data_IF_425862854823
#
_entry.id   IF_425862854823
#
_cell.length_a   1.000
_cell.length_b   1.000
_cell.length_c   1.000
_cell.angle_alpha   90.00
_cell.angle_beta   90.00
_cell.angle_gamma   90.00
#
_symmetry.space_group_name_H-M   'P 1'
#
loop_
_entity.id
_entity.type
_entity.pdbx_description
1 polymer ?
#
# COMPACT_ATOMS: atom_id res chain seq x y z
N UNK A 1 -62.60 -13.91 -9.89
CA UNK A 1 -62.22 -15.06 -9.79
C UNK A 1 -60.62 -15.24 -11.00
N UNK A 2 -60.04 -14.07 -10.47
CA UNK A 2 -58.41 -14.06 -11.45
C UNK A 2 -57.34 -14.38 -9.92
N UNK A 3 -56.60 -15.44 -10.15
CA UNK A 3 -55.93 -15.54 -8.74
C UNK A 3 -54.86 -14.74 -8.95
N UNK A 4 -54.31 -14.46 -7.68
CA UNK A 4 -53.06 -13.35 -7.59
C UNK A 4 -51.77 -13.61 -8.77
N UNK A 5 -51.76 -14.60 -8.85
CA UNK A 5 -50.58 -15.31 -9.61
C UNK A 5 -50.78 -14.96 -11.12
N UNK A 6 -52.18 -15.01 -11.23
CA UNK A 6 -52.04 -14.73 -13.12
C UNK A 6 -52.15 -13.50 -12.84
N UNK A 7 -52.83 -12.58 -12.20
CA UNK A 7 -52.44 -11.19 -12.02
C UNK A 7 -51.12 -10.52 -12.27
N UNK A 8 -50.06 -11.43 -11.16
CA UNK A 8 -48.50 -10.98 -11.27
C UNK A 8 -47.94 -11.61 -12.51
N UNK A 9 -48.33 -12.42 -13.09
CA UNK A 9 -48.03 -12.71 -14.49
C UNK A 9 -48.42 -11.83 -15.64
N UNK A 10 -49.45 -11.31 -15.87
CA UNK A 10 -50.24 -10.30 -16.72
C UNK A 10 -49.47 -8.73 -16.54
N UNK A 11 -49.26 -8.51 -15.08
CA UNK A 11 -48.92 -7.18 -14.86
C UNK A 11 -47.32 -7.16 -15.21
N UNK A 12 -46.07 -8.12 -14.90
CA UNK A 12 -45.10 -8.88 -15.45
C UNK A 12 -44.78 -8.75 -17.34
N UNK A 13 -45.36 -9.25 -17.59
CA UNK A 13 -45.75 -9.14 -18.88
C UNK A 13 -46.24 -8.54 -19.80
N UNK A 14 -46.82 -6.86 -18.71
CA UNK A 14 -47.02 -5.65 -19.82
C UNK A 14 -46.45 -4.91 -19.35
N UNK A 15 -45.16 -4.70 -18.20
CA UNK A 15 -43.86 -3.50 -17.43
C UNK A 15 -43.00 -4.30 -18.30
N UNK A 16 -42.42 -5.46 -17.52
CA UNK A 16 -40.63 -5.25 -17.49
C UNK A 16 -40.50 -6.63 -18.61
N UNK A 17 -41.67 -7.55 -18.89
CA UNK A 17 -41.01 -8.53 -19.07
C UNK A 17 -41.41 -9.81 -18.31
N UNK A 18 -42.35 -10.86 -18.68
CA UNK A 18 -42.49 -11.93 -18.04
C UNK A 18 -41.58 -12.96 -18.85
N UNK A 19 -40.66 -13.61 -17.79
CA UNK A 19 -40.14 -14.92 -18.40
C UNK A 19 -41.17 -15.79 -18.79
N UNK A 20 -40.96 -16.78 -19.43
CA UNK A 20 -42.28 -17.71 -19.97
C UNK A 20 -41.31 -19.43 -20.17
N UNK A 21 -40.44 -19.74 -20.44
CA UNK A 21 -39.91 -20.66 -21.16
C UNK A 21 -38.47 -20.55 -21.12
N UNK A 22 -37.48 -21.81 -21.11
CA UNK A 22 -36.23 -21.68 -21.61
C UNK A 22 -36.02 -22.62 -23.10
N UNK A 23 -35.43 -22.10 -24.47
CA UNK A 23 -34.83 -22.94 -25.11
C UNK A 23 -33.77 -23.35 -25.11
N UNK A 24 -33.17 -24.50 -26.11
CA UNK A 24 -31.64 -24.93 -25.83
C UNK A 24 -31.29 -24.76 -27.54
N UNK A 25 -30.17 -24.09 -27.97
CA UNK A 25 -30.22 -24.43 -28.95
C UNK A 25 -28.79 -24.64 -28.87
N UNK A 26 -27.90 -25.92 -29.62
CA UNK A 26 -27.14 -26.37 -29.76
C UNK A 26 -26.30 -26.54 -28.03
N UNK A 27 -26.02 -25.60 -27.51
CA UNK A 27 -25.34 -25.87 -25.94
C UNK A 27 -25.44 -24.28 -25.32
N UNK A 28 -26.13 -23.25 -25.68
CA UNK A 28 -26.84 -22.60 -25.47
C UNK A 28 -27.85 -22.64 -24.81
N UNK A 29 -28.57 -21.97 -23.86
CA UNK A 29 -29.66 -21.85 -22.84
C UNK A 29 -29.92 -20.51 -23.23
N UNK A 30 -31.06 -19.91 -23.90
CA UNK A 30 -31.80 -19.16 -24.09
C UNK A 30 -33.36 -18.75 -23.54
N UNK A 31 -33.45 -17.74 -22.65
CA UNK A 31 -34.04 -17.43 -21.82
C UNK A 31 -35.32 -16.69 -22.56
N UNK A 32 -36.99 -17.42 -22.61
CA UNK A 32 -37.51 -16.72 -23.78
C UNK A 32 -38.55 -15.38 -22.48
N UNK A 33 -38.86 -14.14 -23.25
CA UNK A 33 -39.66 -13.61 -22.17
C UNK A 33 -40.82 -13.05 -23.55
N UNK A 34 -42.12 -12.40 -22.42
CA UNK A 34 -42.96 -12.31 -23.21
C UNK A 34 -42.98 -10.72 -22.84
N UNK A 35 -43.10 -9.39 -23.57
CA UNK A 35 -43.71 -8.66 -23.75
C UNK A 35 -44.84 -7.65 -24.03
N UNK A 36 -45.40 -7.24 -23.80
CA UNK A 36 -46.71 -6.21 -24.26
C UNK A 36 -46.28 -5.09 -25.14
N UNK A 37 -47.26 -4.46 -25.89
CA UNK A 37 -46.88 -3.96 -27.16
C UNK A 37 -45.91 -2.69 -26.86
N UNK A 38 -45.83 -2.35 -25.65
CA UNK A 38 -45.18 -1.28 -25.18
C UNK A 38 -43.36 -1.34 -25.37
N UNK A 39 -43.43 -2.71 -25.11
CA UNK A 39 -42.24 -3.05 -24.38
C UNK A 39 -42.11 -2.17 -23.30
N UNK A 40 -40.47 -2.37 -23.28
CA UNK A 40 -39.68 -1.22 -21.63
C UNK A 40 -40.25 0.17 -22.01
N UNK A 41 -40.86 1.00 -22.87
CA UNK A 41 -41.17 2.21 -23.19
C UNK A 41 -42.58 2.62 -22.40
N UNK A 42 -42.49 1.82 -21.49
CA UNK A 42 -44.01 2.36 -20.43
C UNK A 42 -43.88 3.13 -19.58
N UNK A 43 -44.76 4.46 -19.57
CA UNK A 43 -44.73 5.23 -18.65
C UNK A 43 -45.32 4.80 -16.79
N UNK A 44 -45.06 5.12 -16.24
CA UNK A 44 -45.67 4.85 -15.26
C UNK A 44 -47.01 5.68 -14.57
N UNK A 45 -47.28 6.65 -15.51
CA UNK A 45 -48.52 7.12 -15.50
C UNK A 45 -49.62 6.17 -16.51
N UNK A 46 -49.29 5.47 -17.03
CA UNK A 46 -49.95 4.33 -18.03
C UNK A 46 -50.34 3.08 -17.22
N UNK A 47 -49.59 2.86 -16.08
CA UNK A 47 -49.62 1.37 -15.29
C UNK A 47 -50.98 1.36 -15.00
N UNK A 48 -51.58 2.25 -14.60
CA UNK A 48 -52.78 2.24 -13.47
C UNK A 48 -53.83 2.00 -14.85
N UNK A 49 -53.98 2.26 -16.32
CA UNK A 49 -54.70 1.87 -17.06
C UNK A 49 -54.45 0.66 -17.86
N UNK A 50 -53.19 -0.14 -17.88
CA UNK A 50 -53.53 -1.51 -18.30
C UNK A 50 -54.37 -2.46 -18.58
N UNK A 51 -55.22 -2.88 -19.68
CA UNK A 51 -56.10 -3.40 -19.77
C UNK A 51 -55.72 -5.33 -19.82
N UNK A 52 -56.00 -5.68 -18.39
CA UNK A 52 -56.46 -6.66 -17.49
C UNK A 52 -57.41 -7.81 -18.20
N UNK A 53 -57.06 -8.39 -18.79
CA UNK A 53 -58.40 -9.87 -19.09
C UNK A 53 -58.38 -11.02 -18.23
N UNK A 54 -59.84 -10.65 -17.46
CA UNK A 54 -59.85 -11.69 -16.70
C UNK A 54 -60.66 -12.87 -17.13
N UNK A 55 -60.44 -14.13 -16.36
CA UNK A 55 -60.95 -15.15 -17.31
C UNK A 55 -62.08 -15.63 -16.77
N UNK A 56 -63.16 -14.43 -16.72
CA UNK A 56 -64.56 -14.22 -17.06
C UNK A 56 -64.98 -13.63 -18.26
N UNK A 57 -63.68 -13.23 -19.35
CA UNK A 57 -63.47 -12.25 -20.70
C UNK A 57 -64.27 -10.94 -20.58
N UNK A 58 -64.26 -10.48 -19.26
CA UNK A 58 -64.26 -8.75 -19.55
C UNK A 58 -62.41 -8.17 -18.96
N UNK A 59 -62.76 -7.61 -19.76
CA UNK A 59 -61.44 -6.53 -20.14
C UNK A 59 -61.63 -5.15 -19.01
N UNK A 60 -60.80 -4.87 -17.77
CA UNK A 60 -61.09 -4.46 -16.35
C UNK A 60 -59.24 -3.52 -16.33
N UNK A 61 -59.39 -2.18 -16.59
CA UNK A 61 -57.96 -1.88 -16.41
C UNK A 61 -57.19 -2.10 -14.94
N UNK A 62 -56.43 -2.13 -14.66
CA UNK A 62 -55.11 -2.20 -13.79
C UNK A 62 -56.25 -2.00 -12.34
N UNK A 63 -56.03 -0.60 -12.24
CA UNK A 63 -56.54 0.14 -11.20
C UNK A 63 -58.16 -0.05 -10.83
N UNK A 64 -58.80 -1.03 -11.16
CA UNK A 64 -59.74 -1.84 -10.78
C UNK A 64 -59.94 -2.65 -10.12
N UNK A 65 -58.68 -3.50 -10.12
CA UNK A 65 -58.32 -4.91 -9.63
C UNK A 65 -57.27 -4.90 -8.58
N UNK A 66 -56.57 -3.26 -8.53
CA UNK A 66 -55.20 -3.58 -7.67
C UNK A 66 -54.78 -1.86 -7.28
N UNK A 67 -55.10 -1.69 -5.46
CA UNK A 67 -54.63 -0.41 -5.38
C UNK A 67 -52.93 0.04 -5.74
N UNK A 68 -52.65 0.99 -6.50
CA UNK A 68 -51.35 1.04 -6.62
C UNK A 68 -50.49 2.55 -5.73
N UNK A 69 -49.67 1.85 -4.77
CA UNK A 69 -49.11 3.07 -3.99
C UNK A 69 -47.72 3.75 -4.34
N UNK A 70 -48.06 4.51 -4.71
CA UNK A 70 -46.33 5.13 -4.99
C UNK A 70 -45.48 5.69 -3.77
N UNK A 71 -44.41 4.39 -3.78
CA UNK A 71 -43.24 4.41 -2.24
C UNK A 71 -42.06 4.82 -3.22
N UNK A 72 -41.62 6.08 -2.09
CA UNK A 72 -39.81 6.10 -2.20
C UNK A 72 -39.26 4.60 -1.29
N UNK A 73 -38.48 3.83 -1.65
CA UNK A 73 -37.51 3.14 -1.28
C UNK A 73 -36.02 3.19 -2.01
N UNK A 74 -35.23 3.05 -0.88
CA UNK A 74 -33.96 3.06 -1.75
C UNK A 74 -33.50 1.61 -1.90
N UNK A 75 -33.06 1.70 -3.33
CA UNK A 75 -32.78 0.92 -4.47
C UNK A 75 -31.80 -0.36 -3.87
N UNK A 76 -31.18 0.13 -2.92
CA UNK A 76 -29.69 -0.77 -2.43
C UNK A 76 -29.68 -0.48 -1.01
N UNK A 77 -30.52 -1.66 -0.23
CA UNK A 77 -30.37 -2.01 1.61
C UNK A 77 -28.50 -2.24 1.49
N UNK A 78 -27.71 -1.76 1.37
CA UNK A 78 -25.98 -2.10 2.17
C UNK A 78 -26.19 -2.55 3.62
N UNK A 79 -25.37 -3.46 4.42
CA UNK A 79 -25.16 -4.08 5.64
C UNK A 79 -23.95 -4.59 5.68
N UNK A 80 -23.05 -3.72 6.40
CA UNK A 80 -21.92 -4.06 6.61
C UNK A 80 -21.69 -4.80 8.13
N UNK A 81 -21.64 -6.27 8.22
CA UNK A 81 -21.86 -6.71 9.80
C UNK A 81 -23.01 -7.13 10.47
N UNK A 82 -23.91 -6.52 8.92
CA UNK A 82 -25.19 -7.39 9.83
C UNK A 82 -25.95 -5.81 10.03
N UNK A 83 -25.37 -4.61 10.12
CA UNK A 83 -25.91 -3.38 10.55
C UNK A 83 -26.42 -2.43 8.92
N UNK A 84 -27.50 -1.88 8.91
CA UNK A 84 -27.72 -0.90 7.71
C UNK A 84 -26.65 0.02 7.76
N UNK A 85 -25.84 0.12 6.42
CA UNK A 85 -24.64 1.02 6.66
C UNK A 85 -25.05 2.27 5.60
N UNK A 86 -24.52 3.34 5.84
CA UNK A 86 -24.48 4.31 4.73
C UNK A 86 -22.85 4.49 4.24
N UNK A 87 -22.52 4.41 3.36
CA UNK A 87 -21.07 4.65 2.83
C UNK A 87 -20.87 6.25 2.13
N UNK A 88 -19.83 6.53 3.23
CA UNK A 88 -19.70 8.15 2.58
C UNK A 88 -18.05 7.73 1.93
N UNK A 89 -17.82 8.42 0.46
CA UNK A 89 -16.38 8.24 -0.26
C UNK A 89 -15.84 9.33 -0.21
N UNK A 90 -15.14 9.74 0.84
CA UNK A 90 -14.49 11.29 1.00
C UNK A 90 -12.84 10.90 0.16
N UNK A 91 -12.95 12.16 -1.14
CA UNK A 91 -11.23 11.67 -1.30
C UNK A 91 -10.82 12.89 -1.28
N UNK A 92 -9.48 13.03 -0.29
CA UNK A 92 -8.87 14.24 -0.28
C UNK A 92 -7.67 14.49 -1.27
N UNK A 93 -7.51 15.71 -1.46
CA UNK A 93 -6.67 16.34 -2.01
C UNK A 93 -5.21 15.71 -2.02
N UNK A 94 -4.88 15.45 -3.31
CA UNK A 94 -2.96 15.25 -3.87
C UNK A 94 -2.08 15.42 -2.55
N UNK A 95 -2.51 16.87 -2.49
CA UNK A 95 -1.53 17.33 -1.22
C UNK A 95 -1.68 17.22 -0.03
N UNK A 96 -2.27 15.96 0.46
CA UNK A 96 -2.50 15.89 2.08
C UNK A 96 -2.49 14.71 2.44
N UNK A 97 -1.52 14.10 2.94
CA UNK A 97 -1.50 12.47 3.50
C UNK A 97 -2.64 12.00 3.95
N UNK A 98 -2.62 10.95 3.47
CA UNK A 98 -4.36 10.17 3.42
C UNK A 98 -4.25 10.31 5.04
N UNK A 99 -3.59 9.93 5.72
CA UNK A 99 -3.35 9.45 7.52
C UNK A 99 -3.34 10.70 8.20
N UNK A 100 -3.55 12.40 7.45
CA UNK A 100 -3.74 13.66 8.26
C UNK A 100 -5.34 13.73 7.62
N UNK A 101 -5.90 13.31 6.49
CA UNK A 101 -6.96 13.93 5.71
C UNK A 101 -8.19 13.11 6.68
N UNK A 102 -7.40 11.62 7.50
CA UNK A 102 -8.34 10.96 8.25
C UNK A 102 -8.67 11.13 9.38
N UNK A 103 -7.66 11.47 10.16
CA UNK A 103 -7.75 12.40 11.15
C UNK A 103 -8.01 13.77 11.73
N UNK A 104 -8.34 14.30 10.24
CA UNK A 104 -8.54 15.58 10.08
C UNK A 104 -10.19 15.23 10.20
N UNK A 105 -10.83 14.51 9.28
CA UNK A 105 -12.17 14.06 9.48
C UNK A 105 -12.74 13.41 10.65
N UNK A 106 -11.92 12.53 11.75
CA UNK A 106 -12.20 12.22 12.50
C UNK A 106 -12.31 13.00 13.42
N UNK A 107 -11.66 14.26 14.05
CA UNK A 107 -11.45 15.02 14.69
C UNK A 107 -12.38 16.49 14.61
N UNK A 108 -12.19 16.92 13.34
CA UNK A 108 -12.87 18.40 13.28
C UNK A 108 -14.24 17.66 12.62
N UNK A 109 -14.46 16.44 11.89
CA UNK A 109 -15.89 16.63 11.65
C UNK A 109 -16.11 15.73 12.44
N UNK A 110 -16.06 14.12 12.62
CA UNK A 110 -16.68 13.44 13.71
C UNK A 110 -17.27 13.94 15.33
N UNK A 111 -15.94 14.02 15.40
CA UNK A 111 -16.23 14.89 17.12
C UNK A 111 -17.01 15.84 16.93
N UNK A 112 -17.05 16.59 16.11
CA UNK A 112 -17.79 17.94 16.45
C UNK A 112 -19.08 17.77 15.92
N UNK A 113 -19.70 16.56 14.87
CA UNK A 113 -20.94 16.08 15.12
C UNK A 113 -21.67 15.51 15.91
N UNK A 114 -20.65 15.06 16.69
CA UNK A 114 -21.10 14.56 18.09
C UNK A 114 -21.13 15.39 19.08
N UNK A 115 -20.58 16.34 19.23
CA UNK A 115 -20.39 17.62 20.39
C UNK A 115 -21.60 18.58 20.12
N UNK A 116 -22.15 18.70 18.34
CA UNK A 116 -23.18 19.11 18.23
C UNK A 116 -24.66 18.44 18.06
N UNK A 117 -24.43 17.31 19.00
CA UNK A 117 -25.72 16.23 18.87
C UNK A 117 -26.41 15.94 17.57
N UNK A 118 -26.07 15.72 16.46
CA UNK A 118 -26.20 15.50 15.14
C UNK A 118 -26.41 14.66 14.92
N UNK A 119 -25.50 13.73 15.71
CA UNK A 119 -25.20 11.69 15.31
C UNK A 119 -26.02 11.19 16.50
N UNK A 120 -27.59 10.53 16.42
CA UNK A 120 -28.02 10.15 17.43
C UNK A 120 -27.38 8.99 18.18
N UNK A 121 -27.49 8.31 19.72
CA UNK A 121 -26.55 7.90 20.39
C UNK A 121 -26.48 6.33 19.96
N UNK A 122 -27.33 5.90 19.12
CA UNK A 122 -27.74 4.27 18.31
C UNK A 122 -26.41 4.47 17.16
N UNK A 123 -25.89 5.64 16.30
CA UNK A 123 -25.15 5.42 14.97
C UNK A 123 -23.79 5.28 15.49
N UNK A 124 -23.38 3.76 15.18
CA UNK A 124 -22.17 3.60 15.14
C UNK A 124 -21.12 4.29 14.10
N UNK A 125 -19.70 5.33 14.24
CA UNK A 125 -19.37 5.72 13.13
C UNK A 125 -17.97 5.13 12.84
N UNK A 126 -17.78 3.71 11.83
CA UNK A 126 -16.40 3.08 11.20
C UNK A 126 -15.93 3.80 10.26
N UNK A 127 -14.36 3.88 10.94
CA UNK A 127 -14.02 4.66 9.44
C UNK A 127 -13.02 3.23 8.51
N UNK A 128 -13.50 3.19 7.89
CA UNK A 128 -12.82 1.92 6.46
C UNK A 128 -12.39 2.40 5.53
N UNK A 129 -10.95 2.36 5.31
CA UNK A 129 -10.38 2.90 4.21
C UNK A 129 -8.42 2.29 3.95
N UNK A 130 -7.97 2.93 3.64
CA UNK A 130 -6.43 2.37 3.09
C UNK A 130 -6.27 2.13 4.32
N UNK A 131 -6.28 3.39 4.93
CA UNK A 131 -5.28 3.96 6.34
C UNK A 131 -5.02 2.76 7.26
N UNK A 132 -6.16 1.81 7.75
CA UNK A 132 -6.18 1.23 8.60
C UNK A 132 -5.25 0.25 8.19
N UNK A 133 -5.27 -0.63 7.32
CA UNK A 133 -4.30 -1.19 6.20
C UNK A 133 -2.97 -1.17 5.97
N UNK A 134 -2.49 0.20 5.91
CA UNK A 134 -1.77 0.81 6.01
C UNK A 134 -1.21 1.12 7.07
N UNK A 135 -1.49 1.81 8.33
CA UNK A 135 -1.13 2.10 9.53
C UNK A 135 -0.45 0.55 10.06
N UNK A 136 -1.22 -0.23 10.07
CA UNK A 136 -1.26 -1.80 10.57
C UNK A 136 0.25 -2.52 9.71
N UNK A 137 0.40 -2.15 8.27
CA UNK A 137 1.16 -2.62 7.43
C UNK A 137 2.70 -1.81 7.95
N UNK A 138 2.79 -0.66 7.73
CA UNK A 138 3.65 0.74 8.81
C UNK A 138 4.30 0.16 10.01
N UNK A 139 3.67 -0.04 10.84
CA UNK A 139 4.13 -0.91 11.95
C UNK A 139 4.35 -2.28 12.25
N UNK A 140 3.92 -3.00 11.52
CA UNK A 140 4.76 -4.22 11.03
C UNK A 140 5.72 -4.01 10.21
N UNK A 141 5.99 -3.41 9.36
CA UNK A 141 7.44 -2.89 8.73
C UNK A 141 8.04 -2.27 9.43
N UNK A 142 7.88 -1.15 10.71
CA UNK A 142 8.58 -1.09 11.50
C UNK A 142 9.70 -1.65 12.69
N UNK A 143 8.59 -3.09 13.06
CA UNK A 143 8.72 -3.85 14.08
C UNK A 143 9.62 -5.06 12.89
N UNK A 144 9.32 -5.26 11.55
CA UNK A 144 10.26 -6.15 11.02
C UNK A 144 11.88 -5.42 10.64
N UNK A 145 11.81 -4.26 10.31
CA UNK A 145 12.80 -3.48 10.57
C UNK A 145 13.85 -3.81 11.63
N UNK A 146 13.31 -3.54 12.65
CA UNK A 146 14.20 -3.74 13.78
C UNK A 146 14.83 -5.28 14.47
N UNK A 147 13.79 -6.21 13.70
CA UNK A 147 14.08 -7.63 13.37
C UNK A 147 15.63 -7.60 12.80
N UNK A 148 14.90 -7.18 11.71
CA UNK A 148 15.97 -7.08 10.17
C UNK A 148 17.24 -6.87 10.68
N UNK A 149 17.62 -5.60 11.36
CA UNK A 149 18.88 -5.25 11.74
C UNK A 149 19.18 -5.91 13.25
N UNK A 150 18.25 -6.52 14.04
CA UNK A 150 18.91 -7.45 14.91
C UNK A 150 19.59 -8.88 14.11
N UNK A 151 18.83 -9.38 13.09
CA UNK A 151 18.73 -10.74 12.71
C UNK A 151 20.57 -10.37 11.73
N UNK A 152 21.03 -8.95 11.08
CA UNK A 152 22.38 -8.70 10.70
C UNK A 152 23.16 -8.74 11.69
N UNK A 153 23.16 -8.39 13.24
CA UNK A 153 24.13 -8.42 13.93
C UNK A 153 23.93 -9.33 14.22
N UNK A 154 23.01 -10.47 14.36
CA UNK A 154 23.71 -11.69 14.83
C UNK A 154 24.46 -12.54 14.28
N UNK A 155 24.30 -12.45 12.86
CA UNK A 155 25.13 -13.22 11.49
C UNK A 155 26.55 -12.31 11.68
N UNK A 156 26.56 -11.11 12.04
CA UNK A 156 28.29 -10.34 11.79
C UNK A 156 28.43 -11.02 12.65
N UNK A 157 27.99 -11.22 13.97
CA UNK A 157 28.50 -11.99 15.44
C UNK A 157 29.01 -12.98 14.95
N UNK A 158 28.08 -14.03 14.43
CA UNK A 158 28.53 -15.46 13.66
C UNK A 158 30.05 -15.40 13.11
N UNK A 159 29.90 -14.25 12.00
CA UNK A 159 30.89 -14.39 11.40
C UNK A 159 32.15 -13.86 11.77
N UNK A 160 32.58 -12.89 12.39
CA UNK A 160 33.29 -12.36 13.24
C UNK A 160 33.96 -13.13 14.54
N UNK A 161 33.01 -13.74 15.08
CA UNK A 161 33.14 -14.49 16.22
C UNK A 161 33.77 -13.77 17.85
N UNK A 162 33.23 -12.50 17.36
CA UNK A 162 33.49 -11.40 18.55
C UNK A 162 32.54 -10.43 18.36
N UNK A 163 31.79 -9.79 19.96
CA UNK A 163 30.64 -9.15 19.82
C UNK A 163 30.72 -7.46 19.48
N UNK A 164 32.15 -7.22 19.66
CA UNK A 164 32.37 -5.77 19.50
C UNK A 164 32.59 -5.51 18.04
N UNK A 165 33.28 -6.22 17.12
CA UNK A 165 33.51 -5.60 15.42
C UNK A 165 32.59 -5.67 14.95
N UNK A 166 31.24 -6.12 15.05
CA UNK A 166 30.03 -6.14 14.29
C UNK A 166 29.20 -4.77 14.70
N UNK A 167 29.74 -4.11 15.91
CA UNK A 167 29.12 -3.10 16.25
C UNK A 167 29.06 -1.87 15.83
N UNK A 168 30.79 -2.07 15.26
CA UNK A 168 31.31 -0.78 14.20
C UNK A 168 30.91 -0.88 13.04
N UNK A 169 30.40 -2.03 12.59
CA UNK A 169 29.39 -2.07 10.85
C UNK A 169 28.26 -1.54 11.46
N UNK A 170 27.50 -1.72 12.55
CA UNK A 170 26.07 -1.26 12.68
C UNK A 170 26.25 0.16 12.75
N UNK A 171 27.38 0.77 13.14
CA UNK A 171 27.31 2.23 13.21
C UNK A 171 27.26 2.62 11.62
N UNK A 172 27.43 2.58 11.03
CA UNK A 172 27.57 2.66 9.02
C UNK A 172 25.68 2.96 8.67
N UNK A 173 25.22 1.84 9.44
CA UNK A 173 23.98 1.37 8.86
C UNK A 173 23.05 3.02 9.39
N UNK A 174 22.59 3.40 10.56
CA UNK A 174 22.07 4.83 11.03
C UNK A 174 22.67 5.76 9.59
N UNK A 175 23.55 5.80 9.37
CA UNK A 175 24.29 6.95 8.69
C UNK A 175 23.98 6.87 6.99
N UNK A 176 23.84 5.35 6.45
CA UNK A 176 24.02 5.15 5.29
C UNK A 176 22.00 5.48 4.87
N UNK A 177 21.43 4.93 6.60
CA UNK A 177 19.39 5.24 6.50
C UNK A 177 19.61 6.94 5.98
N UNK A 178 20.40 7.73 6.92
CA UNK A 178 20.17 9.03 6.96
C UNK A 178 20.55 9.61 5.63
N UNK A 179 21.45 8.69 4.69
CA UNK A 179 21.67 9.36 3.28
C UNK A 179 20.51 8.67 2.77
N UNK A 180 20.46 7.76 2.44
CA UNK A 180 18.86 7.46 2.19
C UNK A 180 17.56 8.34 2.42
N UNK A 181 17.26 9.04 3.45
CA UNK A 181 16.44 9.56 3.95
C UNK A 181 17.00 11.46 3.18
N UNK A 182 18.09 11.74 3.11
CA UNK A 182 18.52 12.95 2.50
C UNK A 182 18.65 12.89 0.93
N UNK A 183 18.65 11.63 0.48
CA UNK A 183 18.52 11.72 -0.81
C UNK A 183 16.95 11.45 -1.20
N UNK A 184 16.14 10.74 -0.66
CA UNK A 184 14.56 10.72 -0.78
C UNK A 184 14.24 12.07 -0.97
N UNK A 185 14.44 13.40 0.15
CA UNK A 185 14.43 14.73 0.76
C UNK A 185 14.58 15.45 -1.03
N UNK A 186 15.79 15.45 -1.22
CA UNK A 186 16.36 16.04 -2.49
C UNK A 186 15.69 15.58 -4.08
N UNK A 187 15.39 14.46 -3.65
CA UNK A 187 14.43 13.68 -4.98
C UNK A 187 13.28 14.93 -4.72
N UNK A 188 12.53 13.99 -3.83
CA UNK A 188 10.87 15.32 -3.34
C UNK A 188 10.91 16.52 -3.74
N UNK A 189 12.28 17.45 -3.97
CA UNK A 189 12.25 18.75 -4.64
C UNK A 189 11.99 18.73 -6.09
N UNK A 190 12.45 17.68 -6.54
CA UNK A 190 12.61 17.90 -8.27
C UNK A 190 11.46 17.20 -8.42
N UNK A 191 10.51 15.65 -8.15
CA UNK A 191 9.49 15.22 -8.15
C UNK A 191 9.11 14.38 -6.87
N UNK A 192 8.14 15.20 -6.90
CA UNK A 192 7.13 14.60 -5.25
C UNK A 192 7.14 12.97 -5.10
N UNK A 193 7.78 12.80 -4.13
CA UNK A 193 7.46 11.20 -4.25
C UNK A 193 7.09 10.60 -2.34
N UNK A 194 6.41 10.18 -1.98
CA UNK A 194 5.38 10.08 -1.09
C UNK A 194 6.53 8.54 -0.24
N UNK A 195 6.63 9.26 0.84
CA UNK A 195 6.99 8.12 2.05
C UNK A 195 5.43 7.26 2.14
N UNK A 196 5.99 6.31 1.52
CA UNK A 196 4.72 5.11 1.45
C UNK A 196 5.56 3.66 1.53
N UNK A 197 4.74 2.48 1.68
CA UNK A 197 4.94 1.05 2.23
C UNK A 197 6.16 1.05 1.35
N UNK A 198 6.12 0.54 0.16
CA UNK A 198 7.27 0.44 -0.73
C UNK A 198 8.34 1.17 -0.63
N UNK A 199 8.93 2.32 -0.55
CA UNK A 199 9.46 3.13 -0.17
C UNK A 199 10.21 2.41 1.22
N UNK A 200 9.58 2.52 2.06
CA UNK A 200 10.12 1.48 3.14
C UNK A 200 10.91 0.55 3.22
N UNK A 201 10.14 -0.79 1.99
CA UNK A 201 11.20 -1.32 1.31
C UNK A 201 12.51 -1.00 1.04
N UNK A 202 12.95 0.20 0.40
CA UNK A 202 14.18 0.91 0.37
C UNK A 202 14.89 0.59 1.21
N UNK A 203 14.39 0.80 2.28
CA UNK A 203 15.19 1.02 3.70
C UNK A 203 15.64 -0.05 4.01
N UNK A 204 14.84 -1.69 4.19
CA UNK A 204 15.14 -2.78 4.29
C UNK A 204 16.22 -3.46 3.37
N UNK A 205 16.31 -3.39 2.18
CA UNK A 205 17.02 -3.15 0.81
C UNK A 205 18.12 -2.74 1.38
N UNK A 206 18.58 -1.07 1.89
CA UNK A 206 19.54 -0.43 2.09
C UNK A 206 20.11 -0.96 3.31
N UNK A 207 19.64 -1.57 4.45
CA UNK A 207 20.31 -2.18 5.35
C UNK A 207 21.38 -2.91 5.34
N UNK A 208 20.88 -4.55 4.20
CA UNK A 208 21.53 -5.38 4.05
C UNK A 208 23.02 -4.91 3.09
N UNK A 209 22.72 -3.81 1.79
CA UNK A 209 23.21 -3.60 1.13
C UNK A 209 24.52 -2.31 1.80
N UNK A 210 24.46 -1.58 2.25
CA UNK A 210 24.73 -1.02 3.52
C UNK A 210 25.79 -1.44 4.60
N UNK A 211 26.32 -2.78 4.62
CA UNK A 211 26.80 -3.49 5.68
C UNK A 211 27.51 -3.98 4.79
N UNK A 212 27.47 -4.47 3.51
CA UNK A 212 28.36 -5.09 2.70
C UNK A 212 29.97 -4.41 2.42
N UNK A 213 30.13 -3.12 2.31
CA UNK A 213 31.34 -2.47 1.97
C UNK A 213 32.44 -2.80 3.41
N UNK A 214 31.17 -1.91 4.29
CA UNK A 214 32.27 -1.96 5.76
C UNK A 214 32.20 -3.54 6.01
N UNK A 215 31.76 -4.65 6.19
CA UNK A 215 32.15 -6.11 6.52
C UNK A 215 34.07 -5.89 5.54
N UNK A 216 33.76 -5.84 4.58
CA UNK A 216 35.06 -6.69 3.72
C UNK A 216 36.11 -5.27 4.29
N UNK A 217 36.22 -4.12 4.81
CA UNK A 217 37.00 -3.41 5.08
C UNK A 217 37.61 -3.47 6.83
N UNK A 218 36.55 -3.80 7.27
CA UNK A 218 36.69 -4.69 8.32
C UNK A 218 37.66 -5.87 8.95
N UNK A 219 37.20 -6.81 7.69
CA UNK A 219 37.61 -7.91 7.96
C UNK A 219 39.13 -8.28 7.06
N UNK A 220 39.37 -7.19 6.48
CA UNK A 220 40.66 -7.05 6.08
C UNK A 220 41.64 -6.38 6.72
N UNK A 221 41.07 -5.32 7.56
CA UNK A 221 41.88 -4.76 8.55
C UNK A 221 42.46 -4.94 9.59
N UNK A 222 41.02 -6.61 10.33
CA UNK A 222 41.81 -7.68 11.38
C UNK A 222 42.67 -8.70 10.51
N UNK A 223 42.27 -8.81 9.37
CA UNK A 223 43.59 -9.40 8.70
C UNK A 223 45.13 -9.33 8.80
N UNK A 224 44.91 -7.59 8.61
CA UNK A 224 46.45 -6.75 8.06
C UNK A 224 46.86 -6.64 9.52
N UNK A 225 45.96 -6.70 10.74
CA UNK A 225 46.57 -6.91 12.13
C UNK A 225 46.99 -7.93 12.89
N UNK A 226 46.37 -9.03 12.26
CA UNK A 226 47.06 -10.51 12.47
C UNK A 226 48.34 -11.03 11.79
N UNK A 227 47.87 -10.84 10.75
CA UNK A 227 49.08 -11.36 9.79
C UNK A 227 50.74 -10.71 9.57
N UNK A 228 50.45 -9.47 9.33
CA UNK A 228 51.84 -8.55 9.44
C UNK A 228 51.91 -7.45 10.70
N UNK A 229 51.10 -8.19 11.75
CA UNK A 229 52.15 -7.26 12.95
C UNK A 229 51.45 -5.86 12.89
N UNK A 230 50.94 -5.03 11.78
CA UNK A 230 51.25 -3.75 11.48
C UNK A 230 50.52 -3.13 12.49
N UNK A 231 50.78 -2.07 12.85
CA UNK A 231 50.06 -0.77 13.61
C UNK A 231 48.88 -0.37 13.55
N UNK A 232 47.66 -0.37 14.27
CA UNK A 232 46.56 0.24 13.90
C UNK A 232 45.69 0.95 12.54
N UNK A 233 46.80 1.81 12.77
CA UNK A 233 46.62 2.79 11.97
C UNK A 233 46.84 2.46 10.65
N UNK A 234 48.19 1.57 10.59
CA UNK A 234 48.73 1.11 9.10
C UNK A 234 47.95 -0.13 8.65
N UNK A 235 47.70 -1.10 9.39
CA UNK A 235 46.41 -1.97 9.25
C UNK A 235 45.52 -1.21 8.34
N UNK A 236 44.83 -1.00 8.85
CA UNK A 236 43.40 -0.16 8.38
C UNK A 236 43.48 0.90 6.97
N UNK A 237 44.49 1.65 7.31
CA UNK A 237 45.22 2.11 5.79
C UNK A 237 44.96 1.30 4.34
N UNK A 238 45.70 0.46 4.88
CA UNK A 238 46.49 -1.10 4.19
C UNK A 238 44.75 -1.43 3.48
N UNK A 239 44.08 -1.60 4.23
CA UNK A 239 42.79 -2.53 4.07
C UNK A 239 41.93 -1.63 3.26
N UNK A 240 41.77 0.17 3.51
CA UNK A 240 41.06 0.82 2.33
C UNK A 240 41.63 1.23 1.00
N UNK A 241 42.80 0.87 1.27
CA UNK A 241 43.59 1.28 -0.24
C UNK A 241 43.25 -0.46 -1.20
N UNK A 242 43.17 -1.74 -0.75
CA UNK A 242 43.11 -2.54 -1.11
C UNK A 242 41.83 -2.67 -1.64
N UNK A 243 40.82 -2.07 -0.15
CA UNK A 243 39.15 -2.15 -0.92
C UNK A 243 38.72 -1.29 -1.90
N UNK A 244 39.07 0.16 -1.96
CA UNK A 244 38.81 1.13 -2.34
C UNK A 244 38.27 1.03 -4.14
N UNK A 245 38.70 0.03 -4.88
CA UNK A 245 39.19 -0.56 -5.88
C UNK A 245 38.08 -0.81 -6.11
N UNK A 246 37.89 -2.36 -5.45
CA UNK A 246 36.71 -3.19 -5.81
C UNK A 246 35.58 -2.36 -5.15
N UNK A 247 35.57 -1.54 -3.89
CA UNK A 247 34.05 -0.63 -3.58
C UNK A 247 33.51 0.10 -5.09
N UNK A 248 34.58 0.93 -5.32
CA UNK A 248 33.82 1.79 -6.47
C UNK A 248 33.41 1.24 -7.12
N UNK A 249 33.74 -0.47 -7.80
CA UNK A 249 33.06 -0.93 -8.66
C UNK A 249 31.77 -1.33 -8.56
N UNK A 250 31.57 -1.99 -7.30
CA UNK A 250 30.32 -2.82 -7.08
C UNK A 250 29.36 -1.40 -6.93
N UNK A 251 29.46 -0.75 -6.27
CA UNK A 251 28.83 0.49 -5.99
C UNK A 251 28.56 1.61 -7.30
N UNK A 252 29.42 1.90 -8.24
CA UNK A 252 29.17 2.48 -9.49
C UNK A 252 28.48 1.21 -10.39
N UNK A 253 28.56 -0.19 -10.61
CA UNK A 253 27.49 -1.08 -11.01
C UNK A 253 26.30 -0.81 -10.48
N UNK A 254 25.90 -1.01 -9.34
CA UNK A 254 25.05 -0.78 -8.51
C UNK A 254 23.84 0.83 -8.90
N UNK A 255 24.91 2.02 -8.61
CA UNK A 255 24.29 3.03 -9.45
C UNK A 255 23.74 3.48 -10.76
N UNK A 256 24.10 2.58 -11.76
CA UNK A 256 24.38 2.48 -12.97
C UNK A 256 22.95 1.89 -13.41
N UNK A 257 22.69 0.47 -12.61
CA UNK A 257 21.44 -0.23 -12.45
C UNK A 257 20.38 0.35 -12.32
N UNK A 258 20.43 1.24 -11.19
CA UNK A 258 19.29 1.92 -10.78
C UNK A 258 18.73 3.18 -11.39
N UNK A 259 20.12 3.42 -11.81
CA UNK A 259 20.08 5.15 -12.49
C UNK A 259 18.43 5.31 -13.67
N UNK A 260 18.45 4.48 -14.25
CA UNK A 260 17.16 4.51 -15.30
C UNK A 260 15.94 4.25 -14.84
N UNK A 261 15.75 3.53 -13.60
CA UNK A 261 14.77 3.26 -12.67
C UNK A 261 14.51 4.33 -11.69
N UNK A 262 15.30 5.66 -11.76
CA UNK A 262 15.21 6.68 -10.74
C UNK A 262 15.14 8.08 -12.01
N UNK A 263 15.47 8.03 -12.86
CA UNK A 263 15.64 9.03 -13.63
C UNK A 263 14.87 9.35 -14.58
N UNK A 264 14.67 7.83 -15.31
CA UNK A 264 13.55 7.87 -16.24
C UNK A 264 12.19 7.57 -16.07
N UNK A 265 11.09 8.88 -16.51
CA UNK A 265 10.02 8.69 -16.31
C UNK A 265 9.04 7.33 -16.86
N UNK A 266 8.47 6.78 -16.76
CA UNK A 266 7.39 5.56 -17.27
C UNK A 266 6.75 5.04 -16.65
N UNK A 267 5.40 4.54 -17.31
CA UNK A 267 4.37 3.49 -16.76
C UNK A 267 4.65 2.27 -15.64
N UNK A 268 4.12 2.97 -14.40
CA UNK A 268 4.21 1.82 -13.76
C UNK A 268 6.10 2.31 -12.96
N UNK A 269 6.45 3.16 -13.12
CA UNK A 269 7.88 3.29 -12.58
C UNK A 269 7.96 4.44 -11.66
N UNK A 270 7.00 4.63 -11.09
CA UNK A 270 6.31 5.93 -9.92
C UNK A 270 6.36 5.02 -8.76
N UNK A 271 6.06 3.81 -9.17
CA UNK A 271 5.97 2.83 -7.59
C UNK A 271 7.10 2.40 -7.32
N UNK A 272 7.95 2.33 -8.03
CA UNK A 272 9.53 1.58 -7.87
C UNK A 272 10.51 2.69 -7.62
N UNK A 273 10.03 4.10 -7.93
CA UNK A 273 11.24 4.95 -8.10
C UNK A 273 11.38 5.40 -6.74
N UNK A 274 10.45 5.87 -5.58
CA UNK A 274 10.79 5.90 -4.21
C UNK A 274 11.87 4.68 -3.83
N UNK A 275 12.03 3.70 -3.99
CA UNK A 275 13.20 2.44 -3.73
C UNK A 275 14.10 2.96 -4.16
N UNK A 276 14.26 2.54 -5.35
CA UNK A 276 15.50 3.11 -6.15
C UNK A 276 16.15 4.08 -5.69
N UNK A 277 15.16 5.55 -5.45
CA UNK A 277 16.08 6.13 -4.58
C UNK A 277 16.92 6.62 -3.25
N UNK A 278 15.88 5.68 -2.19
CA UNK A 278 16.76 5.96 -1.21
C UNK A 278 17.88 4.74 -1.51
N UNK A 279 17.51 3.34 -1.89
CA UNK A 279 19.22 2.82 -2.46
C UNK A 279 20.25 3.46 -2.71
N UNK A 280 20.09 4.21 -4.21
CA UNK A 280 20.92 5.09 -4.81
C UNK A 280 21.41 6.05 -3.84
N UNK A 281 20.86 6.67 -3.83
CA UNK A 281 21.82 8.05 -2.28
C UNK A 281 22.59 7.20 -0.87
N UNK A 282 21.55 6.09 -0.73
CA UNK A 282 21.50 5.97 0.46
C UNK A 282 22.88 5.00 0.40
N UNK A 283 23.67 3.98 -0.44
CA UNK A 283 24.53 3.84 -1.64
C UNK A 283 25.79 4.52 -1.46
N UNK A 284 25.39 6.25 -2.29
CA UNK A 284 26.18 6.71 -2.47
C UNK A 284 26.94 7.36 -0.94
N UNK A 285 25.92 7.59 0.13
CA UNK A 285 26.21 7.81 0.98
C UNK A 285 27.08 7.05 1.92
N UNK A 286 26.71 5.96 2.22
CA UNK A 286 27.35 4.62 2.57
C UNK A 286 28.98 4.33 2.19
N UNK A 287 29.45 4.16 0.68
CA UNK A 287 29.81 4.63 0.27
C UNK A 287 31.76 5.71 0.21
N UNK A 288 30.99 7.24 1.20
CA UNK A 288 31.48 8.18 1.91
C UNK A 288 31.93 8.08 3.10
N UNK A 289 30.93 7.10 3.82
CA UNK A 289 30.84 6.70 5.51
C UNK A 289 32.00 6.28 5.51
N UNK A 290 31.60 4.93 4.56
CA UNK A 290 32.78 3.33 4.56
C UNK A 290 34.33 4.16 4.31
N UNK A 291 34.54 4.39 3.84
CA UNK A 291 35.76 5.17 3.33
C UNK A 291 36.05 6.09 4.23
N UNK A 292 35.73 7.27 4.57
CA UNK A 292 35.50 8.85 6.11
C UNK A 292 35.57 7.94 7.53
N UNK A 293 34.57 7.57 7.60
CA UNK A 293 33.80 7.56 8.97
C UNK A 293 34.78 6.18 9.77
N UNK A 294 34.55 5.03 8.76
CA UNK A 294 34.66 3.33 9.12
C UNK A 294 35.98 3.21 9.61
N UNK A 295 37.17 4.12 8.76
CA UNK A 295 38.65 3.76 9.28
C UNK A 295 38.91 4.22 10.38
N UNK A 296 38.62 5.54 10.52
CA UNK A 296 39.02 6.88 11.74
C UNK A 296 37.97 6.06 12.66
N UNK A 297 36.90 5.51 13.06
CA UNK A 297 36.37 4.36 14.08
C UNK A 297 37.10 3.39 14.35
N UNK A 298 38.07 2.97 13.50
CA UNK A 298 38.34 1.41 13.53
C UNK A 298 39.65 1.53 14.36
N UNK A 299 40.64 2.75 13.49
CA UNK A 299 41.90 3.07 14.16
C UNK A 299 41.71 3.60 15.55
N UNK A 300 40.87 4.91 15.78
CA UNK A 300 40.13 4.86 17.53
C UNK A 300 39.94 3.82 18.41
N UNK A 301 38.72 2.69 17.91
CA UNK A 301 38.91 1.51 18.61
C UNK A 301 40.42 0.68 18.97
N UNK A 302 40.81 0.38 17.57
CA UNK A 302 41.97 -0.37 17.67
C UNK A 302 43.31 0.17 18.41
N UNK A 303 43.35 1.28 18.40
CA UNK A 303 44.64 2.20 19.08
C UNK A 303 44.57 2.07 20.65
N UNK A 304 43.06 2.41 21.30
CA UNK A 304 42.60 2.38 22.50
C UNK A 304 43.07 0.41 22.93
N UNK A 305 43.14 -0.37 22.32
CA UNK A 305 43.02 -1.40 22.92
C UNK A 305 44.26 -2.22 23.02
N UNK A 306 45.22 -1.40 22.29
CA UNK A 306 46.70 -1.93 22.41
C UNK A 306 47.61 -1.20 23.37
N UNK A 307 46.75 -0.18 24.14
CA UNK A 307 47.25 0.69 25.48
C UNK A 307 46.28 0.23 26.57
N UNK A 308 45.44 -0.89 26.41
CA UNK A 308 45.48 -1.74 28.07
C UNK A 308 45.63 -3.29 27.61
#
# INVERSE_FOLDING_TARGET
GMSPQGLGFAVAALSDGAFVDEFFLDNDKIDIYLYGPSGSAQSLAAVPDLPIYTPSGAVLPLRALVEIVETVDTETLRRVNGRRTVTLNIVPPRSVPLETAVETVRTEVVQALQADGLVPPGISIDFSGASDQLDATREALSSNFLVAVALCYLILVAIFVHWGYPLLILTTVPLGVAGGIIGLALMNLFVRQPFDMITMLGFLILVGTVVNNPILVVDQALRNLRESGANAVEAVTQAVQARIRPMLMSTTTTLFGLAPLVFIPGAGVELYRGVGAIVLFGLLFSLLVSLTFLPALLTSVLSRRRRS
#
